data_IF_907993961549
#
_entry.id   IF_907993961549
#
_cell.length_a   1.000
_cell.length_b   1.000
_cell.length_c   1.000
_cell.angle_alpha   90.00
_cell.angle_beta   90.00
_cell.angle_gamma   90.00
#
_symmetry.space_group_name_H-M   'P 1'
#
loop_
_entity.id
_entity.type
_entity.pdbx_description
1 polymer ?
#
# COMPACT_ATOMS: atom_id res chain seq x y z
N UNK A 1 30.05 44.54 24.26
CA UNK A 1 29.31 43.28 23.55
C UNK A 1 30.31 42.18 23.11
N UNK A 2 30.29 40.80 24.05
CA UNK A 2 31.10 40.00 23.77
C UNK A 2 30.30 38.85 23.21
N UNK A 3 31.14 38.34 22.05
CA UNK A 3 30.48 37.14 21.33
C UNK A 3 31.30 36.19 22.57
N UNK A 4 30.08 35.00 22.43
CA UNK A 4 30.56 33.72 23.25
C UNK A 4 30.56 32.80 21.93
N UNK A 5 31.56 31.44 21.80
CA UNK A 5 31.03 30.77 21.22
C UNK A 5 30.49 29.51 22.21
N UNK A 6 29.63 29.08 21.41
CA UNK A 6 29.03 27.51 22.07
C UNK A 6 29.77 26.57 21.55
N UNK A 7 30.73 25.48 22.49
CA UNK A 7 31.20 24.57 21.76
C UNK A 7 29.93 23.43 21.85
N UNK A 8 29.98 22.39 21.26
CA UNK A 8 29.58 20.81 21.68
C UNK A 8 30.18 20.04 21.22
N UNK A 9 30.61 19.24 21.88
CA UNK A 9 31.49 17.78 21.93
C UNK A 9 30.41 16.97 22.59
N UNK A 10 29.94 15.24 22.28
CA UNK A 10 29.79 14.37 22.86
C UNK A 10 29.42 13.36 21.84
N UNK A 11 30.25 12.16 21.99
CA UNK A 11 29.88 11.12 20.77
C UNK A 11 28.75 10.69 21.86
N UNK A 12 27.19 9.63 21.51
CA UNK A 12 26.94 8.55 22.00
C UNK A 12 27.30 7.44 21.08
N UNK A 13 26.72 6.34 21.77
CA UNK A 13 27.37 5.07 21.38
C UNK A 13 26.30 4.69 20.10
N UNK A 14 26.91 3.28 19.19
CA UNK A 14 26.11 2.94 18.17
C UNK A 14 25.76 1.83 18.81
N UNK A 15 23.95 1.60 18.68
CA UNK A 15 23.30 0.54 19.00
C UNK A 15 22.28 0.20 18.09
N UNK A 16 22.21 -0.68 17.09
CA UNK A 16 21.17 -1.56 16.08
C UNK A 16 19.98 -0.82 15.33
N UNK A 17 20.78 0.11 14.01
CA UNK A 17 19.63 0.20 13.05
C UNK A 17 18.97 -1.17 12.75
N UNK A 18 17.95 -1.48 13.37
CA UNK A 18 16.70 -2.17 12.45
C UNK A 18 16.82 -2.18 10.55
N UNK A 19 16.94 -3.36 9.59
CA UNK A 19 16.97 -2.24 8.44
C UNK A 19 15.44 -1.84 7.99
N UNK A 20 15.48 -0.97 7.77
CA UNK A 20 14.30 -0.05 7.11
C UNK A 20 14.17 -0.75 5.73
N UNK A 21 13.76 -1.13 5.66
CA UNK A 21 13.63 -1.21 3.89
C UNK A 21 13.52 -0.14 3.10
N UNK A 22 14.79 0.27 2.44
CA UNK A 22 14.88 1.27 1.73
C UNK A 22 13.97 0.91 0.31
N UNK A 23 12.50 2.12 0.01
CA UNK A 23 12.44 2.08 -0.96
C UNK A 23 13.38 2.59 -1.82
N UNK A 24 13.04 2.37 -2.95
CA UNK A 24 13.73 1.99 -4.41
C UNK A 24 15.13 3.78 -4.33
N UNK A 25 16.43 3.61 -4.88
CA UNK A 25 17.52 4.81 -4.62
C UNK A 25 17.13 5.83 -5.39
N UNK A 26 15.96 6.23 -5.84
CA UNK A 26 15.02 7.36 -6.78
C UNK A 26 14.43 8.68 -5.28
N UNK A 27 14.10 7.89 -4.62
CA UNK A 27 14.31 8.86 -3.07
C UNK A 27 14.92 9.21 -2.50
N UNK A 28 16.01 8.58 -2.50
CA UNK A 28 17.34 8.82 -1.86
C UNK A 28 18.60 10.63 -2.48
N UNK A 29 17.80 10.94 -3.04
CA UNK A 29 18.30 12.22 -3.80
C UNK A 29 19.11 13.15 -3.09
N UNK A 30 19.44 13.05 -1.96
CA UNK A 30 20.18 14.06 -0.85
C UNK A 30 21.69 13.62 0.25
N UNK A 31 21.70 12.25 -0.27
CA UNK A 31 22.67 11.48 0.67
C UNK A 31 23.74 11.09 -0.03
N UNK A 32 24.47 11.22 -0.97
CA UNK A 32 25.40 11.06 -2.06
C UNK A 32 26.61 11.17 -1.11
N UNK A 33 27.38 10.81 -0.02
CA UNK A 33 28.79 11.03 -0.14
C UNK A 33 29.06 10.21 1.67
N UNK A 34 29.03 8.76 1.39
CA UNK A 34 29.58 7.89 2.25
C UNK A 34 29.70 6.69 2.09
N UNK A 35 30.24 5.48 1.04
CA UNK A 35 30.78 4.00 1.59
C UNK A 35 30.05 3.22 1.69
N UNK A 36 29.84 2.52 0.34
CA UNK A 36 28.57 1.33 -0.02
C UNK A 36 29.56 -0.19 0.76
N UNK A 37 28.22 -0.70 0.88
CA UNK A 37 28.77 -2.29 1.51
C UNK A 37 27.08 -2.93 1.15
N UNK A 38 27.72 -3.86 0.67
CA UNK A 38 26.29 -5.01 0.17
C UNK A 38 25.96 -5.88 0.86
N UNK A 39 24.77 -6.31 1.05
CA UNK A 39 24.44 -7.71 1.76
C UNK A 39 23.36 -8.06 0.90
N UNK A 40 23.45 -9.35 0.77
CA UNK A 40 22.27 -10.18 0.01
C UNK A 40 20.67 -10.19 0.68
N UNK A 41 19.55 -10.21 0.06
CA UNK A 41 18.15 -10.51 0.87
C UNK A 41 17.54 -11.40 -0.03
N UNK A 42 17.33 -12.38 0.87
CA UNK A 42 16.47 -13.36 0.80
C UNK A 42 15.02 -13.19 0.32
N UNK A 43 14.92 -13.91 -0.97
CA UNK A 43 13.47 -13.66 -1.31
C UNK A 43 12.44 -14.64 -0.30
N UNK A 44 11.33 -13.57 -0.18
CA UNK A 44 10.34 -14.16 0.59
C UNK A 44 8.37 -13.95 -0.60
N UNK A 45 8.21 -15.02 -1.14
CA UNK A 45 7.40 -14.99 -2.00
C UNK A 45 5.96 -14.62 -1.26
N UNK A 46 5.52 -13.35 -1.76
CA UNK A 46 4.03 -13.43 -1.27
C UNK A 46 3.47 -13.06 -2.75
N UNK A 47 2.05 -14.18 -2.97
CA UNK A 47 1.67 -14.16 -4.39
C UNK A 47 0.38 -13.68 -3.97
N UNK A 48 0.39 -12.19 -4.86
CA UNK A 48 -0.96 -11.60 -5.15
C UNK A 48 -1.28 -11.66 -6.35
N UNK A 49 -2.15 -13.04 -6.67
CA UNK A 49 -3.01 -13.53 -7.56
C UNK A 49 -3.30 -12.18 -8.27
N UNK A 50 -2.96 -11.14 -8.85
CA UNK A 50 -4.00 -9.96 -9.99
C UNK A 50 -4.43 -10.93 -11.24
N UNK A 51 -5.63 -10.82 -11.20
CA UNK A 51 -7.00 -11.64 -12.02
C UNK A 51 -7.11 -10.68 -13.35
N UNK A 52 -6.16 -10.58 -14.25
CA UNK A 52 -6.38 -10.49 -15.29
C UNK A 52 -7.63 -11.34 -16.55
N UNK A 53 -8.30 -11.25 -17.07
CA UNK A 53 -9.67 -12.03 -17.50
C UNK A 53 -8.91 -12.67 -18.48
N UNK A 54 -8.75 -14.10 -18.13
CA UNK A 54 -8.23 -15.13 -19.14
C UNK A 54 -9.92 -15.83 -19.47
N UNK A 55 -9.53 -16.32 -21.07
CA UNK A 55 -11.04 -17.52 -21.08
C UNK A 55 -10.98 -18.40 -20.90
N UNK A 56 -11.90 -18.98 -20.10
CA UNK A 56 -11.96 -20.43 -19.60
C UNK A 56 -11.40 -21.39 -20.23
N UNK A 57 -10.18 -22.23 -19.90
CA UNK A 57 -10.44 -23.70 -20.30
C UNK A 57 -10.53 -24.75 -19.72
N UNK A 58 -11.58 -25.93 -20.19
CA UNK A 58 -12.32 -27.11 -19.44
C UNK A 58 -10.95 -27.83 -18.14
N UNK A 59 -11.29 -28.14 -16.97
CA UNK A 59 -10.63 -29.25 -16.95
C UNK A 59 -11.65 -30.13 -15.78
N UNK A 60 -11.42 -31.51 -16.35
CA UNK A 60 -11.97 -32.30 -15.51
C UNK A 60 -12.44 -32.81 -13.89
N UNK A 61 -13.06 -33.12 -13.42
CA UNK A 61 -13.44 -33.33 -12.04
C UNK A 61 -12.97 -34.70 -11.57
N UNK A 62 -12.44 -34.99 -10.71
CA UNK A 62 -12.84 -36.31 -9.81
C UNK A 62 -11.45 -36.09 -8.57
N UNK A 63 -11.91 -36.00 -7.05
CA UNK A 63 -11.47 -36.91 -6.09
C UNK A 63 -12.36 -36.37 -5.10
N UNK A 64 -12.84 -37.89 -4.95
CA UNK A 64 -13.58 -38.03 -3.50
C UNK A 64 -12.71 -37.64 -2.03
N UNK A 65 -13.92 -37.38 -1.04
CA UNK A 65 -13.61 -36.89 0.21
C UNK A 65 -13.28 -38.56 1.07
N UNK A 66 -12.39 -38.54 1.92
CA UNK A 66 -13.04 -39.52 3.23
C UNK A 66 -12.61 -38.68 4.53
N UNK A 67 -14.35 -38.33 5.15
CA UNK A 67 -14.15 -37.84 6.64
C UNK A 67 -14.08 -39.15 7.51
N UNK A 68 -13.02 -38.53 8.40
CA UNK A 68 -13.05 -39.54 9.39
C UNK A 68 -13.82 -38.84 10.83
N UNK A 69 -14.69 -38.97 11.63
CA UNK A 69 -15.72 -38.71 12.48
C UNK A 69 -14.94 -39.15 13.78
N UNK A 70 -15.19 -38.18 14.53
CA UNK A 70 -14.68 -38.64 16.44
C UNK A 70 -16.13 -37.14 16.85
N UNK A 71 -16.72 -38.11 17.62
CA UNK A 71 -17.46 -37.98 18.66
C UNK A 71 -16.70 -37.06 20.09
N UNK A 72 -17.89 -36.78 21.01
CA UNK A 72 -17.78 -36.47 22.13
C UNK A 72 -16.73 -35.11 22.53
N UNK A 73 -17.23 -34.01 23.56
CA UNK A 73 -18.11 -33.75 24.26
C UNK A 73 -18.79 -32.32 24.51
N UNK A 74 -19.97 -32.11 25.21
CA UNK A 74 -20.99 -30.85 24.99
C UNK A 74 -19.86 -30.08 26.34
N UNK A 75 -19.97 -28.57 25.77
CA UNK A 75 -20.37 -27.06 26.44
C UNK A 75 -19.77 -26.21 26.34
N UNK A 76 -19.03 -25.89 24.71
CA UNK A 76 -18.32 -24.91 24.58
C UNK A 76 -18.87 -24.72 23.00
N UNK A 77 -19.86 -24.99 22.65
CA UNK A 77 -19.96 -25.38 21.24
C UNK A 77 -20.91 -24.35 20.34
N UNK A 78 -21.12 -23.22 21.29
CA UNK A 78 -21.91 -22.09 20.55
C UNK A 78 -21.17 -20.91 19.74
N UNK A 79 -19.84 -20.74 20.45
CA UNK A 79 -19.43 -19.48 19.82
C UNK A 79 -18.45 -20.15 18.63
N UNK A 80 -18.09 -21.15 18.83
CA UNK A 80 -16.98 -21.97 17.65
C UNK A 80 -17.41 -22.68 16.13
N UNK A 81 -18.35 -22.66 16.43
CA UNK A 81 -19.38 -22.99 15.27
C UNK A 81 -19.73 -21.69 14.24
N UNK A 82 -19.36 -20.46 14.92
CA UNK A 82 -19.51 -19.22 14.40
C UNK A 82 -18.61 -19.23 12.83
N UNK A 83 -17.24 -19.67 13.48
CA UNK A 83 -15.85 -19.15 12.59
C UNK A 83 -16.49 -19.59 11.24
N UNK A 84 -17.13 -20.66 10.77
CA UNK A 84 -16.97 -20.83 9.40
C UNK A 84 -18.51 -20.79 8.60
N UNK A 85 -19.39 -20.47 9.44
CA UNK A 85 -20.70 -19.89 8.75
C UNK A 85 -20.65 -18.10 8.72
N UNK A 86 -20.09 -16.94 9.27
CA UNK A 86 -19.50 -15.73 9.50
C UNK A 86 -20.34 -15.20 10.59
N UNK A 87 -20.21 -13.79 10.47
CA UNK A 87 -20.83 -13.26 11.49
C UNK A 87 -22.20 -12.69 10.56
N UNK A 88 -23.82 -12.76 11.27
CA UNK A 88 -24.70 -12.52 11.45
C UNK A 88 -24.77 -10.33 11.58
N UNK A 89 -25.60 -10.52 11.02
CA UNK A 89 -26.07 -8.67 11.12
C UNK A 89 -26.13 -8.95 12.74
N UNK A 90 -27.51 -9.83 12.73
CA UNK A 90 -28.00 -9.73 14.22
C UNK A 90 -26.44 -9.88 15.76
N UNK A 91 -25.86 -10.68 14.99
CA UNK A 91 -24.47 -11.20 16.08
C UNK A 91 -23.75 -10.02 16.17
N UNK A 92 -23.47 -9.25 14.93
CA UNK A 92 -22.39 -7.97 15.07
C UNK A 92 -23.27 -7.38 16.07
N UNK A 93 -24.75 -6.68 16.05
CA UNK A 93 -25.35 -5.49 16.78
C UNK A 93 -25.54 -6.33 18.50
N UNK A 94 -25.44 -7.28 18.26
CA UNK A 94 -25.23 -7.99 19.98
C UNK A 94 -23.39 -7.86 20.46
N UNK A 95 -22.36 -8.25 19.93
CA UNK A 95 -21.50 -7.66 19.68
C UNK A 95 -21.35 -6.18 20.49
N UNK A 96 -21.52 -5.44 19.62
CA UNK A 96 -21.82 -4.07 19.43
C UNK A 96 -22.48 -3.47 20.51
N UNK A 97 -23.52 -4.01 21.02
CA UNK A 97 -24.43 -3.49 22.27
C UNK A 97 -24.03 -4.07 23.45
N UNK A 98 -22.97 -5.05 23.39
CA UNK A 98 -22.68 -5.57 24.68
C UNK A 98 -20.70 -5.45 24.90
N UNK A 99 -20.40 -4.61 24.31
CA UNK A 99 -19.12 -3.85 23.86
C UNK A 99 -18.10 -4.82 23.82
N UNK A 100 -18.38 -6.02 23.31
CA UNK A 100 -17.43 -7.29 23.10
C UNK A 100 -16.73 -6.88 22.05
N UNK A 101 -16.31 -6.17 21.44
CA UNK A 101 -15.71 -6.02 19.79
C UNK A 101 -14.43 -6.55 19.87
N UNK A 102 -13.64 -7.45 20.50
CA UNK A 102 -12.66 -7.94 20.78
C UNK A 102 -12.34 -9.19 20.23
N UNK A 103 -13.42 -10.70 20.17
CA UNK A 103 -13.73 -11.36 19.48
C UNK A 103 -14.14 -11.23 17.46
N UNK A 104 -14.84 -10.01 17.51
CA UNK A 104 -15.19 -9.44 16.21
C UNK A 104 -14.24 -8.96 15.53
N UNK A 105 -13.38 -8.47 16.30
CA UNK A 105 -11.61 -7.64 15.28
C UNK A 105 -11.26 -8.61 15.03
N UNK A 106 -10.78 -9.59 16.06
CA UNK A 106 -9.88 -10.48 15.94
C UNK A 106 -10.21 -11.74 14.74
N UNK A 107 -11.30 -11.88 14.61
CA UNK A 107 -12.15 -12.80 13.51
C UNK A 107 -12.03 -11.57 12.27
N UNK A 108 -12.33 -10.33 12.23
CA UNK A 108 -11.86 -9.67 10.58
C UNK A 108 -10.32 -9.71 10.38
N UNK A 109 -9.43 -9.41 11.41
CA UNK A 109 -8.35 -9.68 10.94
C UNK A 109 -7.58 -11.12 10.45
N UNK A 110 -8.32 -11.94 10.92
CA UNK A 110 -7.86 -13.55 10.73
C UNK A 110 -8.58 -14.10 9.80
N UNK A 111 -10.08 -13.66 9.15
CA UNK A 111 -10.89 -14.08 8.26
C UNK A 111 -10.51 -12.94 6.73
N UNK A 112 -9.77 -12.11 6.97
CA UNK A 112 -10.07 -10.64 5.70
C UNK A 112 -10.61 -10.99 4.69
N UNK A 113 -9.98 -12.27 3.82
CA UNK A 113 -10.08 -13.02 2.41
C UNK A 113 -11.27 -13.23 2.53
N UNK A 114 -12.61 -13.28 3.35
CA UNK A 114 -13.86 -14.04 3.10
C UNK A 114 -14.95 -12.71 3.34
N UNK A 115 -15.42 -12.51 2.10
CA UNK A 115 -17.02 -11.81 1.67
C UNK A 115 -17.64 -11.14 3.17
N UNK A 116 -17.88 -12.20 4.36
CA UNK A 116 -18.39 -12.37 5.64
C UNK A 116 -17.80 -10.90 6.06
N UNK A 117 -16.09 -11.12 6.56
CA UNK A 117 -15.50 -10.10 7.09
C UNK A 117 -15.20 -8.79 6.32
N UNK A 118 -15.62 -8.94 5.73
CA UNK A 118 -15.87 -7.57 4.38
C UNK A 118 -16.68 -6.89 4.90
N UNK A 119 -18.21 -7.51 4.87
CA UNK A 119 -19.00 -7.50 5.17
C UNK A 119 -19.05 -6.76 6.67
N UNK A 120 -18.36 -7.08 7.51
CA UNK A 120 -18.76 -6.89 9.06
C UNK A 120 -17.56 -5.37 9.01
N UNK A 121 -16.66 -5.24 8.40
CA UNK A 121 -16.11 -4.38 8.89
C UNK A 121 -16.51 -2.65 7.98
N UNK A 122 -17.51 -3.20 6.72
CA UNK A 122 -18.08 -2.19 6.30
C UNK A 122 -19.90 -1.51 7.31
N UNK A 123 -20.29 -2.54 7.97
CA UNK A 123 -21.15 -2.53 8.85
C UNK A 123 -20.38 -1.43 10.37
N UNK A 124 -18.99 -1.86 10.88
CA UNK A 124 -18.33 -0.99 11.53
C UNK A 124 -18.20 0.16 11.47
N UNK A 125 -17.66 0.73 9.95
CA UNK A 125 -17.31 1.94 9.41
C UNK A 125 -18.40 2.68 9.80
N UNK A 126 -19.80 2.41 8.62
CA UNK A 126 -21.02 3.16 8.91
C UNK A 126 -21.18 3.03 10.07
N UNK A 127 -20.97 2.30 11.13
CA UNK A 127 -21.53 2.82 13.06
C UNK A 127 -20.36 3.37 13.78
N UNK A 128 -18.77 4.03 13.17
CA UNK A 128 -18.43 4.91 13.66
C UNK A 128 -18.41 5.85 14.38
N UNK A 129 -19.51 6.08 14.50
CA UNK A 129 -19.98 7.35 15.49
C UNK A 129 -20.94 6.62 17.19
N UNK A 130 -21.07 5.14 16.68
CA UNK A 130 -21.52 4.97 18.13
C UNK A 130 -20.67 4.60 19.15
N UNK A 131 -20.87 5.69 20.49
CA UNK A 131 -20.32 5.57 21.46
C UNK A 131 -19.46 3.69 22.04
N UNK A 132 -19.85 2.71 21.73
CA UNK A 132 -19.82 1.55 22.10
C UNK A 132 -18.90 1.09 20.71
N UNK A 133 -18.76 1.14 19.65
CA UNK A 133 -18.14 0.94 18.80
C UNK A 133 -16.95 1.76 18.85
N UNK A 134 -16.37 3.25 19.14
CA UNK A 134 -15.59 3.95 19.22
C UNK A 134 -14.52 3.40 20.14
N UNK A 135 -15.08 3.15 21.89
CA UNK A 135 -15.19 2.51 23.02
C UNK A 135 -14.25 1.48 22.86
N UNK A 136 -15.12 0.26 21.74
CA UNK A 136 -14.37 -1.22 21.87
C UNK A 136 -12.93 -0.99 20.76
N UNK A 137 -12.87 0.22 20.10
CA UNK A 137 -11.96 -0.05 18.73
C UNK A 137 -10.61 0.72 19.41
N UNK A 138 -11.22 1.93 20.57
CA UNK A 138 -10.62 2.59 21.27
C UNK A 138 -9.47 1.13 22.25
N UNK A 139 -10.54 0.58 22.76
CA UNK A 139 -9.83 -0.56 23.77
C UNK A 139 -8.63 -1.76 23.30
N UNK A 140 -8.96 -1.79 21.63
CA UNK A 140 -8.61 -2.81 21.05
C UNK A 140 -6.97 -1.96 20.89
N UNK A 141 -7.41 -0.76 20.10
CA UNK A 141 -5.98 0.17 19.69
C UNK A 141 -4.57 0.26 21.23
N UNK A 142 -5.51 0.29 21.96
CA UNK A 142 -4.84 0.84 23.38
C UNK A 142 -4.61 -0.52 24.39
N UNK A 143 -5.09 -1.44 24.27
CA UNK A 143 -4.54 -2.64 24.33
C UNK A 143 -2.63 -3.65 24.29
N UNK A 144 -1.79 -3.88 24.54
CA UNK A 144 -0.62 -4.71 24.40
C UNK A 144 -0.30 -5.22 23.71
N UNK A 145 0.19 -5.43 22.74
CA UNK A 145 0.15 -6.51 21.49
C UNK A 145 1.54 -7.44 22.07
N UNK A 146 0.74 -8.27 22.37
CA UNK A 146 1.46 -9.80 23.30
C UNK A 146 1.75 -10.89 22.60
N UNK A 147 0.73 -10.73 21.56
CA UNK A 147 0.55 -12.29 21.07
C UNK A 147 0.50 -11.88 19.15
N UNK A 148 0.71 -12.93 18.43
CA UNK A 148 0.03 -12.53 16.66
C UNK A 148 -1.41 -12.16 16.78
N UNK A 149 -1.98 -12.97 17.79
CA UNK A 149 -3.44 -12.77 17.65
C UNK A 149 -4.21 -11.41 18.28
N UNK A 150 -3.62 -10.71 19.19
CA UNK A 150 -3.52 -9.13 19.58
C UNK A 150 -3.08 -8.60 18.19
N UNK A 151 -2.02 -8.61 17.54
CA UNK A 151 -1.45 -7.92 15.94
C UNK A 151 -2.45 -8.02 15.53
N UNK A 152 -3.20 -9.40 15.02
CA UNK A 152 -4.27 -9.49 13.86
C UNK A 152 -5.18 -8.31 14.56
N UNK A 153 -6.10 -8.42 16.27
CA UNK A 153 -7.08 -7.67 16.09
C UNK A 153 -6.90 -6.57 16.16
N UNK A 154 -5.87 -6.02 16.84
CA UNK A 154 -5.32 -4.17 16.90
C UNK A 154 -5.03 -3.83 15.00
N UNK A 155 -4.46 -4.94 14.43
CA UNK A 155 -4.97 -4.51 12.76
C UNK A 155 -6.21 -4.30 12.01
N UNK A 156 -7.25 -5.27 12.55
CA UNK A 156 -8.40 -4.74 12.12
C UNK A 156 -8.97 -3.39 12.14
N UNK A 157 -8.50 -3.12 13.49
CA UNK A 157 -9.61 -2.07 14.62
C UNK A 157 -8.49 -0.91 13.71
N UNK A 158 -7.04 -1.03 13.28
CA UNK A 158 -6.56 0.33 12.72
C UNK A 158 -6.70 0.61 11.01
N UNK A 159 -7.30 -0.47 10.74
CA UNK A 159 -7.89 -0.69 9.06
C UNK A 159 -9.18 -0.43 9.02
N UNK A 160 -9.84 -0.49 10.32
CA UNK A 160 -11.61 0.72 10.38
C UNK A 160 -11.07 1.37 10.45
N UNK A 161 -10.55 2.36 11.47
CA UNK A 161 -10.28 3.46 11.37
C UNK A 161 -9.36 4.32 10.13
N UNK A 162 -8.75 3.58 9.78
CA UNK A 162 -8.30 4.36 8.50
C UNK A 162 -8.88 4.64 7.19
N UNK A 163 -9.84 3.92 6.84
CA UNK A 163 -11.51 4.32 5.82
C UNK A 163 -11.97 5.17 6.35
N UNK A 164 -12.38 6.05 7.85
CA UNK A 164 -12.88 7.30 8.55
C UNK A 164 -12.87 8.21 7.63
N UNK A 165 -14.42 8.88 7.21
CA UNK A 165 -14.16 10.42 7.31
C UNK A 165 -13.23 11.27 7.92
N UNK A 166 -12.74 12.09 8.29
CA UNK A 166 -11.54 12.80 8.83
C UNK A 166 -12.04 13.35 10.46
N UNK A 167 -13.15 13.90 10.31
CA UNK A 167 -13.97 14.17 11.36
C UNK A 167 -14.14 13.12 12.16
N UNK A 168 -14.77 11.55 11.63
CA UNK A 168 -14.76 10.74 12.86
C UNK A 168 -13.74 9.73 13.02
N UNK A 169 -12.62 9.72 12.50
CA UNK A 169 -11.28 9.30 12.68
C UNK A 169 -11.22 10.35 13.52
N UNK A 170 -11.03 11.21 14.17
CA UNK A 170 -10.61 11.87 15.05
C UNK A 170 -11.05 11.13 16.88
N UNK A 171 -12.43 11.04 16.44
CA UNK A 171 -12.93 10.35 17.49
C UNK A 171 -12.23 9.16 18.24
N UNK A 172 -10.83 8.82 17.63
CA UNK A 172 -10.47 7.46 17.88
C UNK A 172 -8.60 8.00 18.22
N UNK A 173 -8.58 8.99 18.20
CA UNK A 173 -7.06 9.60 18.55
C UNK A 173 -6.49 9.36 20.13
N UNK A 174 -7.60 9.18 20.86
CA UNK A 174 -6.45 8.27 22.04
C UNK A 174 -5.71 7.00 21.44
N UNK A 175 -6.85 6.14 20.94
CA UNK A 175 -6.15 4.11 21.12
C UNK A 175 -5.47 4.74 19.90
N UNK A 176 -5.21 5.35 18.80
CA UNK A 176 -3.90 5.53 18.19
C UNK A 176 -3.04 6.29 18.91
N UNK A 177 -2.63 7.42 19.69
CA UNK A 177 -2.09 7.33 20.02
C UNK A 177 -0.92 6.78 21.11
N UNK A 178 -2.45 5.69 21.89
CA UNK A 178 -1.56 4.67 22.74
C UNK A 178 -0.95 3.44 22.09
N UNK A 179 -1.62 2.83 20.99
CA UNK A 179 -0.76 2.44 19.91
C UNK A 179 0.50 3.22 19.54
N UNK A 180 0.25 4.53 18.97
CA UNK A 180 2.02 4.61 18.74
C UNK A 180 2.87 4.51 19.50
N UNK A 181 2.67 4.93 20.41
CA UNK A 181 3.63 4.99 21.73
C UNK A 181 4.17 3.53 22.23
N UNK A 182 3.58 2.53 21.46
CA UNK A 182 3.76 1.46 21.98
C UNK A 182 5.03 1.28 21.99
N UNK A 183 6.37 0.47 22.82
CA UNK A 183 7.72 0.58 23.16
C UNK A 183 7.88 -1.15 22.84
N UNK A 184 7.07 -1.52 23.25
CA UNK A 184 7.16 -3.49 23.22
C UNK A 184 7.92 -4.43 22.31
N UNK A 185 8.24 -5.44 22.22
CA UNK A 185 9.21 -6.07 21.23
C UNK A 185 7.70 -6.86 20.56
N UNK A 186 7.93 -6.97 19.09
CA UNK A 186 7.22 -7.62 18.28
C UNK A 186 7.31 -9.32 18.54
N UNK A 187 5.56 -9.59 18.43
CA UNK A 187 5.24 -10.54 18.89
C UNK A 187 5.93 -11.76 17.53
N UNK A 188 6.49 -13.29 17.55
CA UNK A 188 7.29 -14.07 16.97
C UNK A 188 5.97 -13.84 15.06
N UNK A 189 6.39 -13.68 14.45
CA UNK A 189 5.89 -13.74 12.92
C UNK A 189 5.07 -12.22 12.78
N UNK A 190 4.92 -11.35 13.61
CA UNK A 190 4.47 -10.29 13.10
C UNK A 190 5.48 -9.11 12.87
N UNK A 191 4.80 -8.01 12.94
CA UNK A 191 5.40 -6.40 12.66
C UNK A 191 5.11 -5.35 13.36
N UNK A 192 5.33 -5.35 14.67
CA UNK A 192 4.46 -4.08 15.69
C UNK A 192 4.78 -2.95 15.38
N UNK A 193 6.12 -2.81 15.07
CA UNK A 193 6.82 -1.01 14.23
C UNK A 193 5.85 -0.94 12.99
N UNK A 194 5.10 -1.86 12.18
CA UNK A 194 4.59 -1.55 11.01
C UNK A 194 3.21 -0.47 11.29
N UNK A 195 2.58 -1.84 12.64
CA UNK A 195 1.30 -1.17 13.18
C UNK A 195 1.76 0.47 13.79
N UNK A 196 2.70 0.12 14.61
CA UNK A 196 2.91 1.48 15.15
C UNK A 196 3.02 3.02 14.29
N UNK A 197 3.84 2.79 12.72
CA UNK A 197 4.11 3.81 12.19
C UNK A 197 2.67 3.92 11.54
N UNK A 198 1.85 2.77 11.04
CA UNK A 198 0.50 2.79 10.89
C UNK A 198 -0.58 3.88 11.48
N UNK A 199 -0.16 3.93 13.05
CA UNK A 199 -1.30 4.89 14.07
C UNK A 199 -0.67 5.86 13.89
N UNK A 200 1.20 6.27 13.68
CA UNK A 200 1.58 7.23 13.61
C UNK A 200 1.21 8.55 12.52
N UNK A 201 0.89 7.65 11.00
CA UNK A 201 0.33 8.13 9.58
C UNK A 201 -1.14 8.50 9.99
N UNK A 202 -1.71 7.76 10.89
CA UNK A 202 -3.02 8.42 10.97
C UNK A 202 -3.38 9.67 11.99
N UNK A 203 -2.56 9.14 13.13
CA UNK A 203 -2.42 11.04 13.80
C UNK A 203 -1.85 11.91 12.92
N UNK A 204 -0.78 12.01 11.93
CA UNK A 204 -0.47 13.23 11.05
C UNK A 204 -1.68 13.54 10.06
N UNK A 205 -2.30 12.36 9.73
CA UNK A 205 -3.63 12.42 8.66
C UNK A 205 -4.39 13.74 9.52
N UNK A 206 -4.88 13.27 10.83
CA UNK A 206 -5.79 14.29 11.90
C UNK A 206 -5.07 15.43 12.13
N UNK A 207 -4.14 15.49 12.49
CA UNK A 207 -3.37 16.77 12.81
C UNK A 207 -2.84 17.75 12.08
N UNK A 208 -2.69 17.49 11.11
CA UNK A 208 -1.94 18.20 9.52
C UNK A 208 -2.82 18.41 8.31
N UNK A 209 -4.35 18.18 8.43
CA UNK A 209 -5.36 17.72 7.71
C UNK A 209 -4.91 18.88 6.19
N UNK A 210 -4.14 19.26 5.81
CA UNK A 210 -3.77 20.10 4.34
C UNK A 210 -2.85 19.79 3.83
N UNK A 211 -1.86 18.33 4.89
CA UNK A 211 -0.26 18.36 4.24
C UNK A 211 -1.00 17.15 3.49
N UNK A 212 -0.76 16.64 2.41
CA UNK A 212 -0.78 15.69 1.34
C UNK A 212 1.06 14.98 1.45
N UNK A 213 1.32 13.59 1.32
CA UNK A 213 2.69 13.02 1.33
C UNK A 213 2.43 11.41 0.08
N UNK A 214 3.68 11.77 -0.45
CA UNK A 214 3.93 9.99 -1.57
C UNK A 214 4.15 9.10 -0.31
N UNK A 215 4.07 7.79 -0.56
CA UNK A 215 4.14 6.76 0.65
C UNK A 215 5.93 7.04 0.84
N UNK A 216 5.88 6.89 2.07
CA UNK A 216 7.41 6.53 2.81
C UNK A 216 7.82 5.25 3.10
N UNK A 217 7.27 4.25 3.06
CA UNK A 217 6.89 2.71 3.17
C UNK A 217 6.10 1.56 2.47
N UNK A 218 5.89 0.62 2.84
CA UNK A 218 4.94 -0.42 1.89
C UNK A 218 4.19 -0.35 2.75
N UNK A 219 4.05 -0.23 3.98
CA UNK A 219 2.83 -0.42 4.31
C UNK A 219 2.23 1.50 5.07
N UNK A 220 2.45 2.25 4.50
CA UNK A 220 2.08 3.83 4.68
C UNK A 220 0.36 4.11 3.83
N UNK A 221 -0.25 3.32 4.24
CA UNK A 221 -1.78 3.22 3.54
C UNK A 221 -2.57 4.87 3.92
N UNK A 222 -2.04 5.23 4.67
CA UNK A 222 -2.40 7.03 4.71
C UNK A 222 -1.81 7.91 3.27
N UNK A 223 -0.67 7.61 2.99
CA UNK A 223 0.22 8.29 1.90
C UNK A 223 -1.08 8.34 0.53
N UNK A 224 -1.84 7.38 0.44
CA UNK A 224 -2.68 6.97 -1.35
C UNK A 224 -3.82 7.87 -0.54
N UNK A 225 -4.68 7.52 0.98
CA UNK A 225 -5.12 8.93 1.02
C UNK A 225 -5.21 10.17 0.98
N UNK A 226 -4.02 10.76 1.68
CA UNK A 226 -3.44 11.93 1.58
C UNK A 226 -3.67 12.74 0.50
N UNK A 227 -3.23 11.85 -0.77
CA UNK A 227 -2.90 12.13 -2.25
C UNK A 227 -4.82 12.41 -2.44
N UNK A 228 -5.20 11.44 -2.41
CA UNK A 228 -6.36 11.30 -3.02
C UNK A 228 -7.33 12.59 -2.60
N UNK A 229 -7.64 12.77 -1.24
CA UNK A 229 -8.29 13.99 -0.31
C UNK A 229 -7.52 15.38 -0.76
N UNK A 230 -6.49 15.54 -0.49
CA UNK A 230 -5.73 16.75 -0.70
C UNK A 230 -5.39 17.21 -1.71
N UNK A 231 -5.03 16.63 -2.88
CA UNK A 231 -4.45 16.58 -4.31
C UNK A 231 -5.64 16.95 -5.18
N UNK A 232 -5.78 17.93 -5.62
CA UNK A 232 -6.95 18.51 -6.42
C UNK A 232 -6.23 18.74 -7.91
N UNK A 233 -5.22 19.29 -8.14
CA UNK A 233 -4.70 19.95 -9.52
C UNK A 233 -3.53 19.06 -9.79
N UNK A 234 -3.13 19.35 -11.20
CA UNK A 234 -1.99 19.15 -11.28
C UNK A 234 -1.01 19.49 -10.70
N UNK A 235 -0.72 21.34 -10.52
CA UNK A 235 0.49 21.77 -9.83
C UNK A 235 0.62 21.35 -8.73
N UNK A 236 -0.48 20.76 -7.59
CA UNK A 236 -0.35 20.33 -6.24
C UNK A 236 0.35 18.81 -6.32
N UNK A 237 -0.20 17.81 -7.67
CA UNK A 237 0.38 16.71 -7.85
C UNK A 237 2.12 16.79 -7.70
N UNK A 238 2.42 17.41 -9.13
CA UNK A 238 4.15 17.61 -9.26
C UNK A 238 5.19 17.20 -8.29
N UNK A 239 4.98 18.19 -7.35
CA UNK A 239 5.98 17.56 -6.76
C UNK A 239 5.92 16.45 -5.61
N UNK A 240 5.21 15.23 -6.13
CA UNK A 240 5.00 13.81 -5.51
C UNK A 240 5.12 12.79 -6.85
N UNK A 241 5.00 13.23 -7.76
CA UNK A 241 5.05 12.41 -9.36
C UNK A 241 6.27 11.70 -9.21
N UNK A 242 7.70 11.89 -9.37
CA UNK A 242 8.68 11.12 -8.85
C UNK A 242 8.79 9.84 -7.94
N UNK A 243 8.50 10.60 -7.01
CA UNK A 243 8.32 9.43 -5.87
C UNK A 243 7.13 8.36 -5.84
N UNK A 244 5.92 8.62 -6.65
CA UNK A 244 4.76 7.71 -6.90
C UNK A 244 5.43 6.75 -8.14
N UNK A 245 6.22 7.22 -8.74
CA UNK A 245 6.72 6.94 -10.07
C UNK A 245 7.86 5.86 -9.39
N UNK A 246 8.87 5.85 -8.57
CA UNK A 246 9.66 5.14 -7.90
C UNK A 246 8.45 3.62 -6.83
N UNK A 247 7.10 3.83 -6.55
CA UNK A 247 6.59 3.08 -6.21
C UNK A 247 5.84 1.81 -7.22
N UNK A 248 6.44 2.36 -8.60
CA UNK A 248 5.76 1.38 -9.60
C UNK A 248 7.00 0.20 -10.32
N UNK A 249 7.93 0.62 -9.45
CA UNK A 249 9.32 -0.62 -9.68
C UNK A 249 8.79 -2.26 -9.04
N UNK A 250 7.65 -2.36 -8.48
CA UNK A 250 7.44 -3.92 -8.12
C UNK A 250 5.96 -3.61 -7.82
N UNK A 251 5.45 -4.15 -8.89
CA UNK A 251 3.73 -4.31 -8.91
C UNK A 251 3.36 -5.32 -7.48
N UNK A 252 4.19 -6.10 -6.18
CA UNK A 252 3.97 -6.93 -5.31
C UNK A 252 3.47 -5.61 -4.37
N UNK A 253 4.04 -4.54 -4.75
CA UNK A 253 4.54 -3.46 -3.25
C UNK A 253 3.07 -2.90 -3.33
N UNK A 254 2.39 -2.94 -1.63
CA UNK A 254 1.39 -2.54 -1.52
C UNK A 254 1.26 -1.73 -2.05
N UNK A 255 1.86 -0.32 -2.16
CA UNK A 255 1.41 1.22 -2.58
C UNK A 255 1.28 1.24 -4.30
N UNK A 256 1.96 0.23 -4.93
CA UNK A 256 1.90 0.45 -6.30
C UNK A 256 0.36 0.64 -7.00
N UNK A 257 -0.18 0.11 -6.96
CA UNK A 257 -2.18 0.68 -6.89
C UNK A 257 -2.13 1.85 -6.75
N UNK A 258 -2.30 2.26 -5.90
CA UNK A 258 -2.81 3.48 -5.07
C UNK A 258 -1.55 4.86 -5.96
N UNK A 259 -0.74 4.10 -5.75
CA UNK A 259 0.22 5.15 -6.83
C UNK A 259 0.13 5.95 -8.18
N UNK A 260 -0.56 4.23 -8.83
CA UNK A 260 -0.92 4.15 -10.40
C UNK A 260 -2.81 5.00 -10.67
N UNK A 261 -3.04 4.90 -9.38
CA UNK A 261 -4.32 5.75 -9.19
C UNK A 261 -4.39 7.34 -9.39
N UNK A 262 -3.48 7.66 -8.43
CA UNK A 262 -2.90 9.00 -8.54
C UNK A 262 -2.48 9.18 -9.77
N UNK A 263 -1.62 9.48 -10.21
CA UNK A 263 -0.77 9.76 -11.08
C UNK A 263 -1.69 9.87 -11.97
N UNK A 264 -2.88 8.68 -12.56
CA UNK A 264 -3.41 8.66 -13.81
C UNK A 264 -4.78 10.21 -13.24
N UNK A 265 -4.55 10.58 -12.29
CA UNK A 265 -5.78 11.64 -12.35
C UNK A 265 -4.99 13.01 -13.04
N UNK A 266 -3.40 12.88 -12.92
CA UNK A 266 -3.03 14.16 -13.56
C UNK A 266 -1.83 13.63 -14.22
N UNK A 267 -2.16 12.88 -15.35
CA UNK A 267 -0.81 12.09 -16.40
C UNK A 267 -0.16 13.38 -17.09
N UNK A 268 -0.36 14.36 -17.01
CA UNK A 268 0.96 15.57 -17.67
C UNK A 268 1.85 15.63 -16.36
N UNK A 269 1.73 15.52 -15.18
CA UNK A 269 2.67 15.65 -13.85
C UNK A 269 4.07 14.73 -14.41
N UNK A 270 3.34 13.51 -15.16
CA UNK A 270 4.35 12.37 -14.82
C UNK A 270 5.42 12.03 -15.56
N UNK A 271 4.75 13.03 -16.94
CA UNK A 271 5.56 13.00 -18.48
C UNK A 271 7.43 12.84 -17.81
N UNK A 272 7.35 14.34 -17.62
CA UNK A 272 9.26 14.68 -17.91
C UNK A 272 9.57 14.15 -16.30
N UNK A 273 9.12 13.25 -15.56
CA UNK A 273 9.87 12.78 -14.31
C UNK A 273 10.10 11.32 -15.18
N UNK A 274 8.76 10.12 -16.02
CA UNK A 274 9.33 9.45 -16.78
C UNK A 274 10.69 9.72 -17.70
N UNK A 275 11.25 10.60 -18.13
CA UNK A 275 11.95 10.51 -18.72
C UNK A 275 13.20 10.74 -18.01
N UNK A 276 13.56 11.16 -16.87
CA UNK A 276 14.23 11.06 -16.39
C UNK A 276 14.47 9.71 -15.74
N UNK A 277 13.64 9.17 -15.36
CA UNK A 277 13.38 7.64 -15.09
C UNK A 277 14.21 6.86 -16.13
N UNK A 278 13.84 7.18 -17.18
CA UNK A 278 14.22 5.98 -18.61
C UNK A 278 15.39 5.99 -18.52
N UNK A 279 15.99 7.54 -18.83
CA UNK A 279 17.40 8.00 -18.93
C UNK A 279 18.16 7.42 -18.35
N UNK A 280 17.57 7.48 -16.46
CA UNK A 280 18.78 6.88 -15.13
C UNK A 280 18.58 5.42 -14.73
N UNK A 281 17.49 4.67 -15.72
CA UNK A 281 17.40 3.13 -15.21
C UNK A 281 17.52 1.87 -16.22
N UNK A 282 18.10 2.82 -17.40
CA UNK A 282 18.56 1.40 -17.96
C UNK A 282 18.73 -0.13 -18.07
N UNK A 283 19.12 -0.01 -16.99
CA UNK A 283 19.58 -1.34 -16.25
C UNK A 283 18.55 -2.02 -15.50
N UNK A 284 17.44 -1.42 -15.04
CA UNK A 284 16.11 -1.96 -14.94
C UNK A 284 14.91 -2.19 -15.53
N UNK A 285 14.81 -3.22 -16.25
CA UNK A 285 13.86 -3.43 -17.48
C UNK A 285 12.26 -3.74 -16.70
N UNK A 286 12.62 -4.38 -15.65
CA UNK A 286 11.55 -4.59 -15.24
C UNK A 286 10.47 -3.55 -14.55
N UNK A 287 11.12 -2.49 -14.27
CA UNK A 287 10.75 -1.15 -13.70
C UNK A 287 10.30 -0.20 -14.82
N UNK A 288 11.07 -0.12 -15.88
CA UNK A 288 11.04 0.87 -16.93
C UNK A 288 9.79 -0.18 -17.89
N UNK A 289 9.61 -1.32 -17.95
CA UNK A 289 8.35 -1.74 -18.69
C UNK A 289 6.98 -1.68 -17.49
N UNK A 290 7.08 -1.94 -16.18
CA UNK A 290 5.83 -1.41 -15.52
C UNK A 290 5.39 0.54 -15.53
N UNK A 291 6.78 1.00 -15.48
CA UNK A 291 6.42 2.92 -16.13
C UNK A 291 5.64 2.81 -17.96
N UNK A 292 6.11 2.05 -18.71
CA UNK A 292 5.43 2.03 -20.13
C UNK A 292 4.18 1.60 -19.79
N UNK A 293 3.39 0.56 -18.79
CA UNK A 293 1.99 0.44 -18.80
C UNK A 293 1.05 0.88 -18.25
N UNK A 294 2.16 2.01 -17.24
CA UNK A 294 1.22 2.99 -16.78
C UNK A 294 0.97 4.16 -17.98
N UNK A 295 1.86 4.64 -18.66
CA UNK A 295 1.74 5.58 -19.76
C UNK A 295 0.46 4.67 -20.93
N UNK A 296 1.05 3.36 -21.36
CA UNK A 296 -0.19 3.16 -22.38
C UNK A 296 -1.38 2.90 -21.50
N UNK A 297 -1.31 2.94 -20.44
CA UNK A 297 -3.23 2.47 -19.61
C UNK A 297 -3.35 3.85 -19.13
N UNK A 298 -2.91 4.98 -18.55
CA UNK A 298 -3.64 5.71 -17.81
C UNK A 298 -2.98 7.42 -18.78
N UNK A 299 -2.15 7.55 -19.61
CA UNK A 299 -1.54 8.55 -20.33
C UNK A 299 -2.60 8.47 -21.90
N UNK A 300 -3.02 9.82 -21.87
CA UNK A 300 -3.61 9.92 -23.17
C UNK A 300 -2.81 9.92 -24.54
N UNK A 301 -2.75 9.43 -25.33
CA UNK A 301 -2.59 9.20 -26.55
C UNK A 301 -2.42 10.72 -27.04
N UNK A 302 -1.69 11.39 -27.46
CA UNK A 302 -0.93 12.54 -28.09
C UNK A 302 0.35 13.79 -27.74
N UNK A 303 -0.31 14.42 -27.58
CA UNK A 303 1.29 15.71 -27.16
C UNK A 303 1.66 15.44 -25.78
N UNK A 304 1.06 14.56 -25.18
CA UNK A 304 1.99 13.99 -24.04
C UNK A 304 2.79 12.99 -24.18
N UNK A 305 2.64 11.76 -25.29
CA UNK A 305 3.34 10.64 -25.71
C UNK A 305 4.46 11.48 -26.41
N UNK A 306 3.89 12.08 -27.80
CA UNK A 306 5.06 13.03 -28.47
C UNK A 306 6.14 13.02 -27.43
N UNK A 307 6.06 14.01 -26.00
CA UNK A 307 7.41 14.13 -25.25
C UNK A 307 8.46 12.93 -24.87
N UNK A 308 7.47 11.98 -25.00
CA UNK A 308 8.16 10.78 -25.03
C UNK A 308 9.03 9.93 -26.03
N UNK A 309 8.45 10.18 -27.29
CA UNK A 309 8.58 9.46 -28.26
C UNK A 309 10.52 9.27 -28.58
N UNK A 310 11.08 10.43 -27.95
CA UNK A 310 12.70 10.13 -28.00
C UNK A 310 12.68 8.96 -27.22
N UNK A 311 12.66 8.54 -25.68
CA UNK A 311 12.96 7.33 -25.04
C UNK A 311 11.87 6.89 -25.11
N UNK A 312 11.01 6.57 -26.07
CA UNK A 312 10.05 5.44 -26.43
C UNK A 312 11.32 4.95 -27.46
N UNK A 313 11.57 5.27 -28.70
CA UNK A 313 12.15 5.10 -29.94
C UNK A 313 13.86 4.49 -29.34
N UNK A 314 14.10 4.67 -28.65
CA UNK A 314 15.69 4.57 -28.24
C UNK A 314 15.40 3.21 -27.12
N UNK A 315 13.96 2.97 -26.55
CA UNK A 315 13.85 1.54 -26.01
C UNK A 315 13.89 0.69 -26.75
N UNK A 316 12.84 1.20 -27.99
CA UNK A 316 12.56 0.26 -29.21
C UNK A 316 13.52 -0.41 -29.80
N UNK A 317 14.43 0.16 -29.89
CA UNK A 317 15.83 0.04 -30.48
C UNK A 317 16.93 -0.90 -29.54
N UNK A 318 16.42 -1.45 -28.90
CA UNK A 318 17.27 -2.55 -28.23
C UNK A 318 17.61 -3.96 -28.25
N UNK A 319 18.40 -4.32 -29.12
CA UNK A 319 19.03 -5.54 -29.45
C UNK A 319 19.24 -6.75 -28.38
N UNK A 320 18.11 -6.86 -27.31
CA UNK A 320 18.61 -7.82 -26.20
C UNK A 320 17.86 -8.75 -26.04
N UNK A 321 19.22 -9.63 -25.89
CA UNK A 321 19.00 -11.12 -26.31
C UNK A 321 18.10 -11.62 -24.64
N UNK A 322 17.82 -11.31 -23.35
CA UNK A 322 17.01 -11.47 -22.09
C UNK A 322 15.51 -11.06 -22.73
N UNK A 323 14.39 -12.23 -21.97
CA UNK A 323 12.82 -11.87 -22.31
C UNK A 323 12.90 -10.35 -21.96
N UNK A 324 13.29 -9.47 -20.35
CA UNK A 324 12.65 -8.66 -19.94
C UNK A 324 12.86 -7.72 -21.42
N UNK A 325 13.83 -7.26 -21.51
CA UNK A 325 14.54 -6.33 -22.33
C UNK A 325 13.45 -6.76 -23.69
N UNK A 326 13.78 -7.49 -24.25
CA UNK A 326 12.58 -7.62 -25.19
C UNK A 326 11.32 -7.41 -25.33
N UNK A 327 10.63 -7.50 -24.04
CA UNK A 327 9.22 -7.31 -23.77
C UNK A 327 9.01 -5.74 -23.61
N UNK A 328 10.19 -5.02 -23.07
CA UNK A 328 10.52 -3.32 -23.04
C UNK A 328 10.36 -3.13 -24.78
N UNK A 329 11.20 -3.41 -25.19
CA UNK A 329 11.57 -2.93 -26.38
C UNK A 329 10.12 -3.64 -27.59
N UNK A 330 9.16 -4.35 -27.47
CA UNK A 330 8.18 -4.68 -28.24
C UNK A 330 6.87 -3.75 -28.13
N UNK A 331 6.92 -3.57 -26.05
CA UNK A 331 6.13 -2.69 -25.75
C UNK A 331 6.73 -1.12 -26.40
N UNK A 332 7.52 -0.44 -26.38
CA UNK A 332 7.95 0.55 -26.84
C UNK A 332 7.35 0.80 -28.56
N UNK A 333 7.48 -0.32 -28.97
CA UNK A 333 7.18 -0.41 -30.27
C UNK A 333 6.13 -0.24 -30.76
N UNK A 334 4.88 -0.82 -30.18
CA UNK A 334 3.68 -0.72 -29.87
C UNK A 334 3.34 0.44 -29.42
N UNK A 335 3.57 1.12 -28.80
CA UNK A 335 3.32 2.63 -28.67
C UNK A 335 4.16 3.93 -29.84
N UNK A 336 4.68 3.54 -30.18
CA UNK A 336 5.43 3.84 -31.23
C UNK A 336 4.36 3.91 -32.43
N UNK A 337 3.71 3.01 -32.63
CA UNK A 337 3.00 2.65 -33.64
C UNK A 337 1.67 3.39 -33.38
N UNK A 338 1.35 2.99 -32.47
CA UNK A 338 -0.04 4.09 -31.98
C UNK A 338 0.26 5.34 -32.21
N UNK A 339 1.10 6.18 -31.53
CA UNK A 339 1.43 7.22 -31.95
C UNK A 339 1.46 8.19 -33.07
N UNK A 340 2.24 6.56 -34.08
CA UNK A 340 1.89 7.10 -35.46
C UNK A 340 0.61 7.10 -36.38
N UNK A 341 0.29 6.36 -35.60
CA UNK A 341 -1.59 6.29 -36.21
C UNK A 341 -2.19 7.67 -35.82
N UNK A 342 -2.25 7.86 -35.01
CA UNK A 342 -3.02 9.37 -34.31
C UNK A 342 -2.21 10.34 -34.41
N UNK A 343 -1.23 10.22 -35.43
CA UNK A 343 -0.44 11.58 -35.96
C UNK A 343 -0.80 11.76 -37.33
N UNK A 344 -0.81 10.76 -37.70
CA UNK A 344 -1.80 11.09 -39.28
C UNK A 344 -3.16 11.34 -39.05
N UNK A 345 -3.58 11.21 -38.35
CA UNK A 345 -5.57 10.98 -38.20
C UNK A 345 -5.22 12.66 -37.77
N UNK A 346 -4.50 13.13 -37.11
CA UNK A 346 -4.67 14.94 -37.07
C UNK A 346 -4.33 15.23 -38.36
N UNK A 347 -3.12 14.63 -39.12
CA UNK A 347 -3.10 15.38 -40.49
C UNK A 347 -4.21 15.07 -41.65
N UNK A 348 -4.81 13.94 -41.46
CA UNK A 348 -6.32 14.08 -42.17
C UNK A 348 -7.55 14.90 -41.77
N UNK A 349 -7.18 15.30 -40.94
CA UNK A 349 -8.69 16.62 -40.29
C UNK A 349 -8.18 18.07 -40.16
N UNK A 350 -7.03 18.61 -40.89
CA UNK A 350 -6.49 19.68 -41.68
C UNK A 350 -6.85 19.79 -42.74
#
# INVERSE_FOLDING_TARGET
MVKLPVRFGARLPKCCETPTIAAYPAAQRAWRSAGASTCASTRTHYLYRCRRSIPRAHIPRGYRSIATRTTDTSAGSSMQQQTDAGWSREAIDEAIGSGSLDHLLHWIGTTERYNAAVKARDILIARAQDPLVIQGIISVLSEPVKSSNDFCTACAGLRIVRDLPLATLRLYRSGLETLAASTEDSPPGVSLPSLRSGAEDAIQFIDSPELAWAPQYKTDYMAERSLAERVHTAQQMKPYAMDLLGWLADLNWPPYLGCVKQLARFPEVAVDPIKEIIADNRDDPEWLLHILYFVEDSVPIGVLWEKLEPELSLLASSEAEDKLNRDLAEVAQSMLGLLSEWKKEQVGNE
#
